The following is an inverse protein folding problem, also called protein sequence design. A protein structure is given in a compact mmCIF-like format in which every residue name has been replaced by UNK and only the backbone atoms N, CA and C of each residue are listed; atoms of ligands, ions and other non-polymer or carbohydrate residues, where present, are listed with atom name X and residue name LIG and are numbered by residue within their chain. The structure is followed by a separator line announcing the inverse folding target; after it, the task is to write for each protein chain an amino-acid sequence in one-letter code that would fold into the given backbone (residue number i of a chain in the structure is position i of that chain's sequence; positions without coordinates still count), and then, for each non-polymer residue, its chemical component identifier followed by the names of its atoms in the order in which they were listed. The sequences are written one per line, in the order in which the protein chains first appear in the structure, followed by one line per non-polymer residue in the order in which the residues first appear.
data_IF_895075590632
#
_entry.id   IF_895075590632
#
_cell.length_a   1.000
_cell.length_b   1.000
_cell.length_c   1.000
_cell.angle_alpha   90.00
_cell.angle_beta   90.00
_cell.angle_gamma   90.00
#
_symmetry.space_group_name_H-M   'P 1'
#
loop_
_entity.id
_entity.type
_entity.pdbx_description
1 polymer ?
#
# COMPACT_ATOMS: atom_id res chain seq x y z
N UNK A 1 8.80 -16.68 -1.98
CA UNK A 1 8.62 -16.19 -3.33
C UNK A 1 9.76 -15.16 -3.16
N UNK A 2 10.09 -14.77 -4.78
CA UNK A 2 11.01 -13.58 -4.92
C UNK A 2 10.21 -13.18 -6.18
N UNK A 3 9.48 -11.65 -5.87
CA UNK A 3 8.58 -11.12 -6.48
C UNK A 3 8.18 -9.55 -6.65
N UNK A 4 7.87 -9.09 -7.61
CA UNK A 4 7.22 -7.68 -8.06
C UNK A 4 6.00 -7.61 -6.88
N UNK A 5 5.72 -6.25 -6.18
CA UNK A 5 4.44 -6.38 -5.51
C UNK A 5 3.59 -4.75 -5.94
N UNK A 6 2.57 -4.91 -5.73
CA UNK A 6 2.26 -3.16 -5.74
C UNK A 6 1.51 -3.07 -4.28
N UNK A 7 1.92 -1.20 -4.15
CA UNK A 7 1.31 -1.00 -3.14
C UNK A 7 0.13 -0.07 -3.40
N UNK A 8 -1.10 0.01 -2.76
CA UNK A 8 -1.85 1.01 -3.50
C UNK A 8 -2.90 0.98 -2.37
N UNK A 9 -3.66 2.10 -2.41
CA UNK A 9 -5.17 2.45 -1.82
C UNK A 9 -6.66 1.99 -2.35
N UNK A 10 -7.53 1.12 -1.63
CA UNK A 10 -8.72 0.65 -2.17
C UNK A 10 -9.58 0.33 -0.59
N UNK A 11 -10.66 0.79 -1.21
CA UNK A 11 -11.93 0.41 0.29
C UNK A 11 -12.34 -0.62 0.37
N UNK A 12 -12.04 -0.77 1.76
CA UNK A 12 -12.03 -1.97 2.56
C UNK A 12 -11.30 -3.31 1.75
N UNK A 13 -10.13 -3.25 1.54
CA UNK A 13 -9.25 -3.65 0.68
C UNK A 13 -7.74 -3.28 1.31
N UNK A 14 -7.08 -4.64 1.50
CA UNK A 14 -5.32 -4.11 1.99
C UNK A 14 -4.63 -3.74 1.03
N UNK A 15 -3.94 -3.02 1.55
CA UNK A 15 -2.97 -2.04 0.81
C UNK A 15 -1.93 -2.61 0.05
N UNK A 16 -1.51 -4.11 -0.11
CA UNK A 16 -0.70 -4.92 -0.32
C UNK A 16 -1.11 -6.12 -1.55
N UNK A 17 -0.10 -6.14 -2.73
CA UNK A 17 -0.59 -7.11 -3.45
C UNK A 17 0.44 -7.92 -4.16
N UNK A 18 0.48 -9.22 -3.51
CA UNK A 18 1.09 -10.10 -3.95
C UNK A 18 0.58 -11.45 -4.32
N UNK A 19 1.81 -12.60 -4.76
CA UNK A 19 1.26 -13.90 -4.96
C UNK A 19 1.05 -14.02 -3.81
N UNK A 20 -0.32 -14.99 -3.67
CA UNK A 20 -0.18 -15.73 -1.60
C UNK A 20 0.43 -17.08 -2.29
N UNK A 21 0.35 -18.02 -1.32
CA UNK A 21 1.07 -19.10 -1.31
C UNK A 21 0.49 -20.09 -2.44
N UNK A 22 -0.77 -20.10 -2.38
CA UNK A 22 -1.80 -20.58 -3.53
C UNK A 22 -0.99 -20.49 -5.09
N UNK A 23 -0.69 -19.24 -5.19
CA UNK A 23 -0.19 -18.30 -6.34
C UNK A 23 -1.32 -17.47 -7.06
N UNK A 24 -2.60 -16.93 -6.13
CA UNK A 24 -3.34 -15.89 -6.59
C UNK A 24 -2.42 -14.92 -6.68
N UNK A 25 -2.70 -13.70 -7.75
CA UNK A 25 -2.47 -12.40 -7.18
C UNK A 25 -3.70 -11.69 -6.98
N UNK A 26 -3.86 -11.33 -5.35
CA UNK A 26 -4.30 -10.36 -4.64
C UNK A 26 -4.14 -9.59 -3.50
N UNK A 27 -5.36 -9.06 -2.90
CA UNK A 27 -4.49 -8.32 -1.58
C UNK A 27 -4.77 -8.41 -0.43
N UNK A 28 -3.65 -8.37 0.56
CA UNK A 28 -3.43 -8.36 1.58
C UNK A 28 -3.12 -7.48 3.10
N UNK A 29 -3.80 -8.06 3.98
CA UNK A 29 -3.48 -6.57 5.23
C UNK A 29 -2.08 -6.47 5.19
N UNK A 30 -1.69 -5.32 5.84
CA UNK A 30 -0.49 -5.32 6.13
C UNK A 30 0.20 -6.56 7.45
N UNK A 31 -1.04 -7.22 8.06
CA UNK A 31 0.01 -8.11 8.82
C UNK A 31 0.01 -9.13 8.03
N UNK A 32 -0.59 -9.75 7.06
CA UNK A 32 -0.48 -10.73 6.13
C UNK A 32 0.80 -10.37 5.19
N UNK A 33 0.48 -9.70 4.41
CA UNK A 33 1.97 -8.97 4.30
C UNK A 33 3.58 -8.98 4.84
N UNK A 34 3.33 -8.46 6.02
CA UNK A 34 4.64 -8.46 7.06
C UNK A 34 5.06 -10.02 6.96
N UNK A 35 4.36 -10.92 7.32
CA UNK A 35 4.54 -12.14 7.49
C UNK A 35 5.23 -13.11 6.58
N UNK A 36 4.05 -12.65 5.03
CA UNK A 36 4.87 -13.11 3.59
C UNK A 36 6.26 -12.59 3.60
N UNK A 37 6.15 -11.25 3.55
CA UNK A 37 7.45 -10.47 3.00
C UNK A 37 8.44 -10.49 4.21
N UNK A 38 8.26 -10.63 5.26
CA UNK A 38 8.91 -11.00 6.57
C UNK A 38 9.46 -9.41 7.07
N UNK A 39 8.39 -8.36 6.81
CA UNK A 39 8.72 -7.13 7.19
C UNK A 39 8.90 -6.78 8.91
N UNK A 40 9.45 -5.62 8.93
CA UNK A 40 9.40 -5.04 10.52
C UNK A 40 8.14 -5.07 11.16
N UNK A 41 7.78 -5.04 12.39
CA UNK A 41 6.79 -5.08 12.95
C UNK A 41 6.10 -3.60 12.73
N UNK A 42 7.76 -2.61 12.67
CA UNK A 42 7.61 -1.27 12.84
C UNK A 42 6.79 -0.45 11.12
N UNK A 43 7.41 -1.03 10.28
CA UNK A 43 6.39 -1.62 9.00
C UNK A 43 5.89 -1.43 8.61
N UNK A 44 5.15 -2.78 9.03
CA UNK A 44 3.44 -3.25 8.96
C UNK A 44 2.70 -2.37 10.39
N UNK A 45 3.15 -1.71 11.22
CA UNK A 45 2.44 -0.70 11.77
C UNK A 45 1.98 0.63 11.32
N UNK A 46 3.34 0.97 10.45
CA UNK A 46 3.29 2.26 9.64
C UNK A 46 2.42 1.74 8.53
N UNK A 47 2.65 1.23 7.93
CA UNK A 47 1.38 0.58 6.18
C UNK A 47 0.01 0.13 6.92
N UNK A 48 0.03 -0.05 8.04
CA UNK A 48 -1.34 0.08 8.78
C UNK A 48 -1.84 1.21 8.73
N UNK A 49 -1.38 2.30 9.34
CA UNK A 49 -1.53 3.44 9.76
C UNK A 49 -1.56 4.84 8.68
N UNK A 50 -0.75 4.48 7.78
CA UNK A 50 -0.98 4.53 6.04
C UNK A 50 -2.44 4.46 5.57
N UNK A 51 -2.76 3.33 5.52
CA UNK A 51 -4.42 2.51 4.93
C UNK A 51 -5.37 2.95 5.78
N UNK A 52 -5.26 3.00 7.38
CA UNK A 52 -6.05 3.66 7.94
C UNK A 52 -6.79 5.18 7.15
N UNK A 53 -5.69 6.18 7.61
CA UNK A 53 -5.46 7.04 6.94
C UNK A 53 -6.72 7.60 5.55
N UNK A 54 -6.60 6.50 4.57
CA UNK A 54 -6.95 6.78 3.33
C UNK A 54 -8.74 6.14 3.63
N UNK A 55 -8.65 5.31 4.35
CA UNK A 55 -10.05 4.07 4.78
C UNK A 55 -10.73 5.25 5.47
N UNK A 56 -9.89 6.46 6.36
CA UNK A 56 -11.39 7.65 7.19
C UNK A 56 -11.49 8.54 6.06
N UNK A 57 -10.78 8.56 5.03
CA UNK A 57 -11.65 9.38 3.72
C UNK A 57 -13.04 9.11 3.58
N UNK A 58 -13.25 7.50 3.52
CA UNK A 58 -14.90 7.16 3.00
C UNK A 58 -16.00 7.80 3.70
N UNK A 59 -16.47 7.96 2.70
CA UNK A 59 -17.74 8.73 2.66
C UNK A 59 -19.02 7.92 3.16
N UNK A 60 -19.69 7.73 3.85
CA UNK A 60 -20.60 6.23 4.39
C UNK A 60 -22.22 6.72 3.46
N UNK A 61 -22.35 8.19 3.79
CA UNK A 61 -23.45 8.79 3.35
C UNK A 61 -23.67 8.60 2.01
N UNK A 62 -22.46 9.15 0.98
CA UNK A 62 -21.94 9.12 -0.24
C UNK A 62 -21.02 8.34 -0.52
N UNK A 63 -20.73 7.63 -0.95
CA UNK A 63 -19.60 6.58 -1.24
C UNK A 63 -18.87 7.52 -2.34
N UNK A 64 -19.39 8.04 -3.69
CA UNK A 64 -18.57 8.90 -4.39
C UNK A 64 -17.59 10.20 -3.75
N UNK A 65 -18.26 10.98 -2.84
CA UNK A 65 -17.53 11.93 -2.31
C UNK A 65 -16.55 11.65 -1.52
N UNK A 66 -15.96 10.10 -0.97
CA UNK A 66 -14.48 10.04 -0.52
C UNK A 66 -13.77 10.56 -0.92
N UNK A 67 -13.02 11.59 0.06
CA UNK A 67 -12.04 12.57 -0.14
C UNK A 67 -10.80 12.68 1.19
N UNK A 68 -9.51 13.37 0.81
CA UNK A 68 -9.22 14.04 1.49
C UNK A 68 -9.43 15.17 2.11
N UNK A 69 -9.42 15.33 3.27
CA UNK A 69 -9.99 17.19 3.84
C UNK A 69 -8.94 17.99 3.13
N UNK A 70 -7.89 18.12 2.70
CA UNK A 70 -7.40 18.96 2.36
C UNK A 70 -6.36 18.24 0.82
N UNK A 71 -6.30 19.09 -0.07
CA UNK A 71 -5.08 19.04 -1.18
C UNK A 71 -3.50 18.72 -0.34
N UNK A 72 -3.68 19.10 0.56
CA UNK A 72 -2.01 18.85 1.40
C UNK A 72 -2.02 17.89 2.51
N UNK A 73 -3.39 17.29 2.87
CA UNK A 73 -3.27 15.79 3.67
C UNK A 73 -3.22 14.96 2.68
N UNK A 74 -3.59 14.73 1.24
CA UNK A 74 -3.78 14.21 0.22
C UNK A 74 -1.94 13.79 0.14
N UNK A 75 -1.55 14.86 -0.68
CA UNK A 75 -0.04 15.04 -0.61
C UNK A 75 1.10 14.69 0.53
N UNK A 76 0.40 15.14 1.82
CA UNK A 76 1.82 14.25 2.63
C UNK A 76 1.22 12.89 2.83
N UNK A 77 0.33 12.57 2.51
CA UNK A 77 0.06 10.95 2.92
C UNK A 77 0.33 10.43 1.34
N UNK A 78 0.61 10.96 0.12
CA UNK A 78 1.24 10.54 -0.79
C UNK A 78 2.25 10.07 -0.97
N UNK A 79 3.29 10.70 0.10
CA UNK A 79 4.80 11.39 -0.27
C UNK A 79 5.26 10.14 0.89
N UNK A 80 4.31 9.82 2.11
CA UNK A 80 4.29 8.69 3.10
C UNK A 80 4.38 7.40 2.20
N UNK A 81 3.31 7.33 1.18
CA UNK A 81 3.75 6.00 0.69
C UNK A 81 4.87 5.84 0.05
N UNK A 82 5.45 6.57 -0.43
CA UNK A 82 6.47 6.17 -1.15
C UNK A 82 7.66 6.58 -0.31
N UNK A 83 7.26 6.58 0.88
CA UNK A 83 8.88 6.09 1.73
C UNK A 83 8.67 4.91 2.53
N UNK A 84 7.80 4.25 2.61
CA UNK A 84 7.08 3.04 2.75
C UNK A 84 6.93 2.09 1.55
N UNK A 85 7.19 2.49 0.63
CA UNK A 85 7.22 1.60 -0.26
C UNK A 85 9.02 1.21 -0.41
N UNK A 86 9.70 2.59 -0.58
CA UNK A 86 11.13 2.06 -0.53
C UNK A 86 11.31 1.07 0.85
N UNK A 87 10.85 1.66 1.92
CA UNK A 87 11.13 1.23 3.19
C UNK A 87 10.88 -0.77 2.94
N UNK A 88 9.62 -1.09 2.43
CA UNK A 88 9.33 -2.27 2.14
C UNK A 88 10.76 -2.90 1.13
N UNK A 89 11.04 -2.81 -0.22
CA UNK A 89 11.94 -2.78 -0.76
C UNK A 89 13.63 -3.54 -0.15
N UNK A 90 13.79 -2.47 1.06
CA UNK A 90 14.84 -2.64 1.77
C UNK A 90 14.86 -3.44 3.04
N UNK A 91 13.96 -3.44 3.63
CA UNK A 91 13.58 -4.43 4.72
C UNK A 91 13.29 -6.12 4.01
N UNK A 92 12.43 -6.39 2.67
CA UNK A 92 12.17 -7.70 2.45
C UNK A 92 13.17 -8.03 1.76
N UNK A 93 14.14 -9.14 1.72
CA UNK A 93 14.89 -9.90 0.70
C UNK A 93 13.96 -10.16 -0.02
N UNK A 94 12.80 -10.55 -0.20
CA UNK A 94 11.91 -11.23 -1.11
C UNK A 94 11.74 -10.64 -2.05
N UNK A 95 11.22 -9.18 -1.86
CA UNK A 95 10.85 -7.78 -2.81
C UNK A 95 12.09 -7.66 -3.71
N UNK A 96 11.27 -7.85 -5.17
CA UNK A 96 12.77 -7.41 -6.20
C UNK A 96 12.08 -5.51 -6.64
N UNK A 97 10.76 -5.57 -6.75
CA UNK A 97 10.00 -4.28 -7.00
C UNK A 97 8.76 -3.84 -6.16
N UNK A 98 8.81 -2.68 -6.03
CA UNK A 98 7.61 -2.44 -5.51
C UNK A 98 6.60 -1.32 -6.23
N UNK A 99 5.65 -1.56 -6.92
CA UNK A 99 4.93 -0.19 -7.72
C UNK A 99 3.87 0.40 -6.93
N UNK A 100 4.17 1.68 -6.27
CA UNK A 100 3.58 2.24 -5.92
C UNK A 100 2.16 2.84 -6.52
N UNK A 101 1.02 2.68 -6.15
CA UNK A 101 0.03 3.46 -6.73
C UNK A 101 -1.35 4.23 -5.77
N UNK A 102 -0.53 5.13 -5.53
CA UNK A 102 -1.30 6.20 -4.13
C UNK A 102 -3.00 6.18 -4.34
N UNK A 103 -4.01 6.12 -5.66
CA UNK A 103 -4.99 5.86 -5.82
C UNK A 103 -5.16 5.48 -6.91
N UNK A 104 -4.62 4.84 -7.25
CA UNK A 104 -5.02 3.94 -8.84
C UNK A 104 -4.51 4.68 -9.92
N UNK A 105 -3.65 5.64 -10.22
CA UNK A 105 -2.99 6.84 -10.80
C UNK A 105 -2.12 7.55 -10.63
N UNK A 106 -0.92 6.13 -10.96
CA UNK A 106 0.62 6.38 -11.48
C UNK A 106 0.22 5.45 -12.96
N UNK A 107 0.75 5.97 -14.09
CA UNK A 107 1.00 5.04 -15.14
C UNK A 107 1.61 4.08 -14.77
N UNK A 108 1.36 2.59 -15.40
CA UNK A 108 1.45 1.58 -15.06
C UNK A 108 3.09 1.53 -15.69
N UNK A 109 3.79 1.38 -14.36
CA UNK A 109 5.51 1.28 -14.90
C UNK A 109 5.97 2.42 -14.34
N UNK A 110 5.83 2.81 -13.38
CA UNK A 110 6.86 3.87 -13.05
C UNK A 110 7.15 3.58 -11.60
N UNK A 111 7.72 2.41 -11.71
CA UNK A 111 8.67 1.97 -10.55
C UNK A 111 9.73 3.14 -9.55
N UNK A 112 8.99 3.01 -8.66
CA UNK A 112 9.89 4.31 -7.30
C UNK A 112 11.40 3.02 -7.14
N UNK A 113 11.83 3.87 -7.24
CA UNK A 113 13.91 3.41 -7.82
C UNK A 113 14.30 4.21 -6.89
#
# INVERSE_FOLDING_TARGET
MQGDISMLAGFFEGPLFHFDEDGDWMNHSPTQAGEDLRLSTELVADLAAWDDEYQATYDDDYPPDSRFPSPEARAAWVERGKELAARIKQESPFVTSVDYQANGSYKNGECVI
#
